data_IF_447125060561
#
_entry.id   IF_447125060561
#
_cell.length_a   1.000
_cell.length_b   1.000
_cell.length_c   1.000
_cell.angle_alpha   90.00
_cell.angle_beta   90.00
_cell.angle_gamma   90.00
#
_symmetry.space_group_name_H-M   'P 1'
#
loop_
_entity.id
_entity.type
_entity.pdbx_description
1 polymer ?
#
# COMPACT_ATOMS: atom_id res chain seq x y z
N UNK A 1 37.93 -46.50 -6.73
CA UNK A 1 36.83 -46.11 -7.55
C UNK A 1 35.97 -46.11 -6.38
N UNK A 2 35.62 -46.10 -5.02
CA UNK A 2 34.21 -46.48 -4.47
C UNK A 2 34.12 -44.52 -3.57
N UNK A 3 35.40 -44.07 -3.60
CA UNK A 3 35.30 -42.54 -3.13
C UNK A 3 34.77 -41.70 -3.81
N UNK A 4 34.77 -41.91 -5.17
CA UNK A 4 33.83 -40.52 -6.52
C UNK A 4 32.38 -41.14 -6.18
N UNK A 5 31.78 -42.37 -6.24
CA UNK A 5 30.65 -42.47 -6.18
C UNK A 5 29.81 -41.88 -4.90
N UNK A 6 30.62 -41.92 -3.64
CA UNK A 6 29.98 -41.35 -2.26
C UNK A 6 30.15 -39.63 -2.07
N UNK A 7 30.75 -39.01 -3.13
CA UNK A 7 30.79 -37.42 -3.75
C UNK A 7 29.28 -37.43 -4.41
N UNK A 8 29.22 -38.21 -5.31
CA UNK A 8 27.78 -38.11 -5.98
C UNK A 8 26.84 -37.84 -5.47
N UNK A 9 26.74 -39.19 -4.49
CA UNK A 9 25.17 -39.19 -3.69
C UNK A 9 25.37 -38.27 -2.95
N UNK A 10 26.00 -37.96 -2.18
CA UNK A 10 26.03 -36.85 -1.16
C UNK A 10 25.74 -35.49 -1.63
N UNK A 11 26.31 -35.07 -3.31
CA UNK A 11 25.73 -34.48 -4.05
C UNK A 11 24.20 -34.38 -4.73
N UNK A 12 23.66 -35.30 -4.87
CA UNK A 12 22.23 -35.39 -5.48
C UNK A 12 21.05 -35.65 -3.86
N UNK A 13 21.57 -35.98 -2.13
CA UNK A 13 20.82 -35.69 -1.45
C UNK A 13 20.61 -34.23 -1.41
N UNK A 14 21.55 -33.53 -1.34
CA UNK A 14 21.57 -32.17 -1.44
C UNK A 14 20.71 -31.43 -1.97
N UNK A 15 20.45 -32.00 -3.35
CA UNK A 15 19.40 -31.61 -4.43
C UNK A 15 18.50 -31.75 -3.89
N UNK A 16 17.97 -33.01 -3.37
CA UNK A 16 16.25 -33.39 -3.28
C UNK A 16 16.15 -33.55 -1.60
N UNK A 17 16.76 -32.13 -0.92
CA UNK A 17 15.82 -31.64 0.47
C UNK A 17 15.50 -30.94 -0.45
N UNK A 18 13.81 -31.17 -0.23
CA UNK A 18 12.57 -29.99 -0.73
C UNK A 18 13.43 -28.54 -0.02
N UNK A 19 13.24 -27.76 -0.39
CA UNK A 19 13.19 -25.89 -0.54
C UNK A 19 12.55 -25.49 0.78
N UNK A 20 11.84 -26.09 1.48
CA UNK A 20 10.73 -26.31 2.57
C UNK A 20 11.16 -25.68 3.69
N UNK A 21 12.43 -25.13 3.87
CA UNK A 21 13.17 -25.15 4.97
C UNK A 21 14.56 -24.35 5.00
N UNK A 22 14.41 -23.20 4.24
CA UNK A 22 15.07 -21.69 4.27
C UNK A 22 14.50 -20.86 4.92
N UNK A 23 13.60 -20.88 6.20
CA UNK A 23 13.26 -19.82 7.28
C UNK A 23 14.51 -19.13 7.56
N UNK A 24 15.32 -18.60 7.39
CA UNK A 24 16.49 -18.13 7.96
C UNK A 24 17.50 -16.97 6.99
N UNK A 25 16.89 -16.05 7.87
CA UNK A 25 18.04 -14.94 7.36
C UNK A 25 18.03 -14.13 6.22
N UNK A 26 16.85 -13.73 5.37
CA UNK A 26 16.72 -12.52 4.91
C UNK A 26 15.62 -12.16 5.92
N UNK A 27 15.54 -10.82 6.27
CA UNK A 27 14.55 -10.04 6.70
C UNK A 27 13.94 -9.58 5.52
N UNK A 28 13.11 -10.20 4.23
CA UNK A 28 11.90 -9.77 3.34
C UNK A 28 10.91 -8.90 4.51
N UNK A 29 10.62 -8.02 4.31
CA UNK A 29 9.55 -7.45 5.00
C UNK A 29 8.32 -8.84 4.49
N UNK A 30 7.52 -9.56 5.64
CA UNK A 30 6.25 -10.42 5.61
C UNK A 30 5.41 -9.84 4.32
N UNK A 31 5.34 -11.11 3.47
CA UNK A 31 4.20 -10.55 1.84
C UNK A 31 2.93 -10.86 2.77
N UNK A 32 2.51 -9.61 2.79
CA UNK A 32 0.99 -10.22 3.49
C UNK A 32 -0.02 -9.83 2.17
N UNK A 33 0.27 -9.40 1.49
CA UNK A 33 -0.31 -9.40 -0.21
C UNK A 33 -0.39 -10.77 -0.47
N UNK A 34 0.66 -11.60 -0.49
CA UNK A 34 0.37 -12.96 -1.23
C UNK A 34 -0.31 -13.56 0.05
N UNK A 35 -0.08 -13.62 1.45
CA UNK A 35 -1.25 -14.30 2.46
C UNK A 35 -2.78 -14.09 1.82
N UNK A 36 -3.05 -12.66 1.92
CA UNK A 36 -4.08 -12.16 1.70
C UNK A 36 -5.03 -12.55 0.64
N UNK A 37 -3.95 -12.52 -0.90
CA UNK A 37 -4.12 -13.25 -2.04
C UNK A 37 -4.93 -14.68 -2.01
N UNK A 38 -3.72 -15.55 -0.91
CA UNK A 38 -4.25 -17.18 -0.63
C UNK A 38 -5.28 -17.26 0.06
N UNK A 39 -5.48 -16.35 1.16
CA UNK A 39 -6.77 -16.34 1.95
C UNK A 39 -7.72 -16.14 1.16
N UNK A 40 -8.14 -15.39 0.21
CA UNK A 40 -9.38 -14.73 -0.36
C UNK A 40 -9.82 -16.00 -1.53
N UNK A 41 -8.53 -16.62 -2.22
CA UNK A 41 -9.05 -17.61 -3.49
C UNK A 41 -9.52 -18.97 -2.68
N UNK A 42 -8.64 -19.19 -1.32
CA UNK A 42 -9.19 -20.44 -0.34
C UNK A 42 -10.65 -20.20 0.15
N UNK A 43 -10.87 -19.01 0.45
CA UNK A 43 -12.29 -18.59 0.94
C UNK A 43 -13.38 -18.73 -0.47
N UNK A 44 -13.40 -17.94 -1.63
CA UNK A 44 -13.93 -17.87 -2.64
C UNK A 44 -14.23 -19.36 -3.51
N UNK A 45 -13.23 -20.30 -3.42
CA UNK A 45 -12.91 -21.91 -3.69
C UNK A 45 -13.99 -22.82 -2.50
N UNK A 46 -14.65 -22.45 -1.52
CA UNK A 46 -14.93 -23.08 -0.72
C UNK A 46 -14.57 -23.29 0.81
N UNK A 47 -13.06 -23.79 0.30
CA UNK A 47 -12.05 -24.05 1.33
C UNK A 47 -12.11 -23.68 2.58
N UNK A 48 -13.10 -23.41 3.16
CA UNK A 48 -13.30 -22.37 4.44
C UNK A 48 -12.30 -23.06 5.84
N UNK A 49 -12.13 -24.63 5.69
CA UNK A 49 -11.51 -25.58 6.96
C UNK A 49 -9.60 -24.93 6.04
N UNK A 50 -9.19 -24.85 5.01
CA UNK A 50 -7.97 -24.42 4.82
C UNK A 50 -7.47 -23.05 4.78
N UNK A 51 -8.60 -22.24 4.38
CA UNK A 51 -8.58 -20.83 4.99
C UNK A 51 -8.19 -20.35 6.74
N UNK A 52 -9.28 -20.72 7.40
CA UNK A 52 -9.08 -20.97 8.75
C UNK A 52 -7.39 -21.63 9.27
N UNK A 53 -7.57 -22.60 8.95
CA UNK A 53 -6.01 -23.30 9.51
C UNK A 53 -4.68 -22.24 8.68
N UNK A 54 -4.66 -21.46 7.66
CA UNK A 54 -3.87 -20.71 6.93
C UNK A 54 -3.80 -19.13 7.86
N UNK A 55 -5.20 -18.60 8.35
CA UNK A 55 -5.24 -18.35 9.26
C UNK A 55 -4.86 -18.17 10.82
N UNK A 56 -5.14 -19.02 11.09
CA UNK A 56 -4.68 -19.19 12.62
C UNK A 56 -3.02 -19.45 12.70
N UNK A 57 -2.81 -20.35 11.51
CA UNK A 57 -1.19 -20.33 11.53
C UNK A 57 -0.23 -19.24 11.90
N UNK A 58 -0.90 -18.04 10.73
CA UNK A 58 -0.18 -16.84 10.44
C UNK A 58 -0.47 -15.32 11.12
N UNK A 59 -1.41 -15.37 12.04
CA UNK A 59 -1.85 -14.78 13.31
C UNK A 59 -1.42 -14.32 13.96
N UNK A 60 -0.23 -15.50 14.50
CA UNK A 60 1.05 -14.58 15.24
C UNK A 60 1.87 -14.21 14.83
N UNK A 61 2.28 -14.40 13.31
CA UNK A 61 2.96 -13.23 13.04
C UNK A 61 2.30 -11.56 12.73
N UNK A 62 1.07 -11.80 12.53
CA UNK A 62 0.43 -10.79 12.51
C UNK A 62 0.53 -9.76 12.92
N UNK A 63 0.17 -10.05 14.62
CA UNK A 63 0.48 -9.91 16.26
C UNK A 63 1.90 -9.28 16.07
N UNK A 64 2.69 -9.93 15.68
CA UNK A 64 4.09 -9.21 15.93
C UNK A 64 4.50 -8.32 14.93
N UNK A 65 3.83 -8.64 13.87
CA UNK A 65 4.17 -7.19 12.69
C UNK A 65 3.23 -5.78 13.07
N UNK A 66 2.36 -5.80 13.90
CA UNK A 66 1.18 -4.87 14.26
C UNK A 66 2.17 -4.36 15.51
N UNK A 67 3.20 -5.14 16.42
CA UNK A 67 3.37 -4.41 17.36
C UNK A 67 4.82 -3.62 16.87
N UNK A 68 5.45 -3.74 15.28
CA UNK A 68 6.60 -2.69 14.79
C UNK A 68 5.53 -1.19 14.42
N UNK A 69 4.40 -1.01 14.23
CA UNK A 69 3.90 -0.19 13.73
C UNK A 69 4.05 0.83 14.52
N UNK A 70 3.75 1.87 14.13
CA UNK A 70 3.11 3.22 15.19
C UNK A 70 1.81 2.68 16.14
N UNK A 71 1.91 3.55 16.76
CA UNK A 71 0.43 3.72 17.71
C UNK A 71 -1.04 3.88 17.11
N UNK A 72 -0.97 4.54 16.10
CA UNK A 72 -2.31 4.24 15.31
C UNK A 72 -2.84 3.40 14.89
N UNK A 73 -1.58 2.64 14.04
CA UNK A 73 -2.07 1.68 13.77
C UNK A 73 -2.70 0.20 14.44
N UNK A 74 -1.64 0.04 15.88
CA UNK A 74 -2.27 -0.50 16.37
C UNK A 74 -3.65 -0.36 17.25
N UNK A 75 -4.31 0.60 17.49
CA UNK A 75 -5.51 1.23 17.79
C UNK A 75 -6.52 0.52 16.79
N UNK A 76 -5.98 1.06 15.56
CA UNK A 76 -6.96 0.26 13.99
C UNK A 76 -6.49 -1.38 14.26
N UNK A 77 -6.13 -1.91 14.74
CA UNK A 77 -5.74 -3.47 14.57
C UNK A 77 -6.54 -3.77 15.83
N UNK A 78 -6.42 -2.96 17.18
CA UNK A 78 -7.22 -3.61 18.19
C UNK A 78 -8.85 -3.30 17.89
N UNK A 79 -9.52 -2.58 17.18
CA UNK A 79 -10.68 -1.90 16.84
C UNK A 79 -11.24 -3.21 15.87
N UNK A 80 -10.52 -3.35 14.61
CA UNK A 80 -10.82 -4.36 14.08
C UNK A 80 -10.68 -5.79 13.98
N UNK A 81 -10.02 -6.01 15.42
CA UNK A 81 -9.53 -7.06 15.84
C UNK A 81 -10.56 -8.02 17.09
N UNK A 82 -11.25 -7.17 17.91
CA UNK A 82 -12.24 -7.09 18.62
C UNK A 82 -13.53 -6.91 17.82
N UNK A 83 -13.84 -6.89 16.91
CA UNK A 83 -15.14 -6.90 15.96
C UNK A 83 -15.31 -8.78 15.49
N UNK A 84 -13.59 -9.13 15.13
CA UNK A 84 -13.49 -10.66 14.62
C UNK A 84 -14.11 -11.75 16.26
N UNK A 85 -14.08 -11.19 17.34
CA UNK A 85 -14.48 -12.17 18.75
C UNK A 85 -15.42 -11.76 18.88
N UNK A 86 -16.70 -11.16 18.53
CA UNK A 86 -17.82 -11.22 18.26
C UNK A 86 -18.55 -12.67 17.81
N UNK A 87 -19.52 -13.49 18.64
CA UNK A 87 -20.14 -14.76 17.47
C UNK A 87 -21.04 -14.75 16.66
N UNK A 88 -20.88 -13.43 15.94
CA UNK A 88 -22.21 -13.22 15.31
C UNK A 88 -21.26 -14.35 13.64
N UNK A 89 -22.22 -14.34 12.69
CA UNK A 89 -22.33 -15.22 11.91
C UNK A 89 -21.41 -15.05 10.46
N UNK A 90 -20.61 -13.93 10.37
CA UNK A 90 -19.86 -12.88 9.47
C UNK A 90 -18.75 -13.11 9.52
N UNK A 91 -17.89 -14.24 9.82
CA UNK A 91 -16.51 -13.94 10.61
C UNK A 91 -15.63 -13.78 9.47
N UNK A 92 -16.39 -13.96 8.06
CA UNK A 92 -15.28 -13.78 6.55
C UNK A 92 -15.35 -12.20 6.42
N UNK A 93 -16.00 -11.60 6.98
CA UNK A 93 -16.74 -10.28 6.40
C UNK A 93 -15.11 -9.20 7.55
N UNK A 94 -15.08 -9.71 9.04
CA UNK A 94 -14.01 -8.93 9.60
C UNK A 94 -12.59 -9.46 9.05
N UNK A 95 -12.07 -10.75 8.77
CA UNK A 95 -10.89 -10.67 8.19
C UNK A 95 -10.48 -10.23 7.38
N UNK A 96 -11.44 -9.68 6.22
CA UNK A 96 -11.04 -8.87 5.06
C UNK A 96 -10.40 -7.46 5.71
N UNK A 97 -11.62 -7.07 6.47
CA UNK A 97 -11.15 -5.75 7.45
C UNK A 97 -9.57 -5.64 7.73
N UNK A 98 -9.09 -6.98 8.45
CA UNK A 98 -7.41 -6.92 8.98
C UNK A 98 -6.86 -7.23 7.77
N UNK A 99 -7.18 -7.91 6.59
CA UNK A 99 -6.33 -8.66 5.34
C UNK A 99 -6.21 -6.78 4.90
N UNK A 100 -7.23 -6.29 4.57
CA UNK A 100 -6.62 -4.76 3.95
C UNK A 100 -6.12 -3.77 5.22
N UNK A 101 -6.07 -4.24 6.13
CA UNK A 101 -5.35 -3.26 7.02
C UNK A 101 -3.77 -3.37 6.64
N UNK A 102 -3.55 -4.76 6.67
CA UNK A 102 -2.26 -5.46 6.50
C UNK A 102 -1.71 -5.28 5.23
N UNK A 103 -2.58 -5.22 3.98
CA UNK A 103 -2.22 -4.63 2.60
C UNK A 103 -1.85 -3.50 2.79
N UNK A 104 -2.15 -2.50 3.18
CA UNK A 104 -2.07 -1.24 3.21
C UNK A 104 -0.96 -0.80 4.23
N UNK A 105 -1.07 -1.22 5.35
CA UNK A 105 0.37 -1.30 6.23
C UNK A 105 1.41 -1.94 6.08
N UNK A 106 1.46 -2.99 4.91
CA UNK A 106 2.68 -3.54 4.60
C UNK A 106 3.25 -2.96 3.55
N UNK A 107 2.20 -2.35 2.19
CA UNK A 107 3.20 -1.31 1.36
C UNK A 107 3.80 -0.14 1.86
N UNK A 108 4.92 -0.01 0.95
CA UNK A 108 5.60 0.95 0.67
C UNK A 108 5.02 2.88 0.21
N UNK A 109 3.55 2.07 -0.55
CA UNK A 109 3.02 3.00 -1.24
C UNK A 109 1.48 2.92 -0.56
N UNK A 110 0.77 2.63 0.36
CA UNK A 110 -0.75 2.58 0.83
C UNK A 110 -1.25 3.18 0.25
N UNK A 111 -1.36 4.19 -0.51
CA UNK A 111 -2.36 5.12 -1.38
C UNK A 111 -2.81 4.49 -2.25
N UNK A 112 -1.79 3.84 -3.51
CA UNK A 112 -2.44 2.94 -4.27
C UNK A 112 -3.85 2.45 -3.62
N UNK A 113 -3.53 1.69 -2.61
CA UNK A 113 -4.03 0.23 -2.10
C UNK A 113 -5.27 0.86 -2.14
N UNK A 114 -5.40 2.21 -1.07
CA UNK A 114 -6.60 2.75 -0.39
C UNK A 114 -7.22 3.16 -1.45
N UNK A 115 -7.37 3.89 -2.37
CA UNK A 115 -7.48 4.61 -3.67
C UNK A 115 -8.03 3.03 -4.54
N UNK A 116 -7.69 1.89 -4.82
CA UNK A 116 -8.38 0.96 -5.61
C UNK A 116 -9.36 0.51 -4.87
N UNK A 117 -9.18 0.23 -3.58
CA UNK A 117 -10.63 -0.35 -2.18
C UNK A 117 -11.56 1.11 -2.20
N UNK A 118 -11.47 2.34 -2.02
CA UNK A 118 -12.37 2.99 -2.57
C UNK A 118 -13.10 3.21 -3.45
N UNK A 119 -12.35 3.24 -4.52
CA UNK A 119 -12.61 2.98 -5.81
C UNK A 119 -13.65 1.89 -6.26
N UNK A 120 -13.06 1.00 -5.94
CA UNK A 120 -14.77 -0.03 -5.91
C UNK A 120 -15.60 -0.33 -4.73
N UNK A 121 -15.24 0.44 -3.81
CA UNK A 121 -16.28 0.99 -2.80
C UNK A 121 -17.37 1.98 -3.41
N UNK A 122 -17.10 2.99 -3.97
CA UNK A 122 -17.97 3.94 -4.95
C UNK A 122 -18.27 3.22 -6.01
N UNK A 123 -17.86 2.52 -6.73
CA UNK A 123 -18.67 1.92 -8.08
C UNK A 123 -19.94 0.90 -7.30
N UNK A 124 -19.46 0.26 -6.44
CA UNK A 124 -20.52 -0.67 -6.15
C UNK A 124 -21.43 0.19 -5.33
N UNK A 125 -21.59 1.38 -4.55
CA UNK A 125 -22.30 2.45 -4.28
C UNK A 125 -23.16 2.97 -5.20
N UNK A 126 -22.56 3.35 -6.73
CA UNK A 126 -23.62 3.32 -7.66
C UNK A 126 -24.04 2.28 -8.07
N UNK A 127 -23.97 1.19 -8.00
CA UNK A 127 -24.77 -0.16 -8.67
C UNK A 127 -25.86 -0.51 -7.28
N UNK A 128 -26.43 -1.56 -8.04
CA UNK A 128 -27.87 -1.88 -7.75
C UNK A 128 -27.80 -2.70 -6.21
N UNK A 129 -26.78 -2.65 -5.39
CA UNK A 129 -25.82 -3.28 -4.58
C UNK A 129 -27.26 -2.45 -3.33
N UNK A 130 -27.35 -3.38 -2.30
CA UNK A 130 -28.22 -3.02 -0.81
C UNK A 130 -27.40 -2.16 0.31
N UNK A 131 -27.89 -0.94 0.68
CA UNK A 131 -27.25 -0.14 1.36
C UNK A 131 -26.18 -0.88 2.40
N UNK A 132 -27.05 -1.64 3.02
CA UNK A 132 -26.89 -2.67 4.35
C UNK A 132 -25.08 -3.18 4.07
N UNK A 133 -25.33 -4.11 2.82
CA UNK A 133 -23.54 -4.27 2.05
C UNK A 133 -22.62 -2.96 2.27
N UNK A 134 -22.85 -1.40 1.28
CA UNK A 134 -22.37 -0.73 1.56
C UNK A 134 -22.02 -0.14 2.86
N UNK A 135 -22.60 -0.18 4.31
CA UNK A 135 -22.61 -0.17 5.34
C UNK A 135 -21.04 -0.82 5.87
N UNK A 136 -21.44 -2.03 5.79
CA UNK A 136 -20.53 -2.96 6.30
C UNK A 136 -19.35 -3.28 5.39
N UNK A 137 -18.77 -2.94 3.97
CA UNK A 137 -18.05 -2.39 3.18
C UNK A 137 -17.17 -1.38 3.60
N UNK A 138 -17.96 -0.38 3.87
CA UNK A 138 -17.29 0.99 4.72
C UNK A 138 -16.84 0.94 5.79
N UNK A 139 -17.57 -0.04 6.76
CA UNK A 139 -17.19 -0.22 8.12
C UNK A 139 -15.95 -1.08 8.37
N UNK A 140 -15.65 -1.71 7.66
CA UNK A 140 -14.74 -2.42 7.33
C UNK A 140 -13.26 -1.58 7.15
N UNK A 141 -13.39 -0.62 6.25
CA UNK A 141 -12.27 0.11 5.43
C UNK A 141 -12.06 1.19 6.06
N UNK A 142 -13.04 2.15 6.85
CA UNK A 142 -12.98 2.94 7.05
C UNK A 142 -11.96 3.47 9.02
N UNK A 143 -11.77 2.09 9.14
CA UNK A 143 -10.50 2.71 10.66
C UNK A 143 -9.04 2.69 9.75
N UNK A 144 -9.14 1.82 8.76
CA UNK A 144 -7.97 1.65 8.10
C UNK A 144 -7.69 3.34 7.32
N UNK A 145 -8.68 3.80 6.67
CA UNK A 145 -8.21 5.21 5.60
C UNK A 145 -8.45 6.29 7.12
N UNK A 146 -8.89 5.87 8.00
CA UNK A 146 -8.71 6.93 9.54
C UNK A 146 -6.93 7.15 9.70
N UNK A 147 -6.04 6.57 9.14
CA UNK A 147 -4.71 6.35 9.81
C UNK A 147 -3.81 7.70 8.41
N UNK A 148 -4.47 7.07 7.32
CA UNK A 148 -3.80 7.99 6.12
C UNK A 148 -4.81 9.30 5.45
N UNK A 149 -5.88 9.57 6.07
CA UNK A 149 -6.53 10.85 5.70
C UNK A 149 -7.23 11.41 6.78
N UNK A 150 -7.24 13.02 6.48
CA UNK A 150 -7.61 13.72 7.77
C UNK A 150 -9.13 13.03 8.54
N UNK A 151 -9.73 12.67 9.53
CA UNK A 151 -10.76 12.35 10.04
C UNK A 151 -12.06 13.22 10.11
N UNK A 152 -12.04 14.64 9.43
CA UNK A 152 -12.98 15.65 9.77
C UNK A 152 -13.45 14.91 8.18
N UNK A 153 -12.72 14.77 7.19
CA UNK A 153 -13.84 13.97 6.00
C UNK A 153 -14.17 12.99 5.60
N UNK A 154 -13.13 12.10 6.59
CA UNK A 154 -13.65 10.91 7.05
C UNK A 154 -15.08 10.93 7.37
N UNK A 155 -15.42 11.82 8.38
CA UNK A 155 -16.73 12.17 9.23
C UNK A 155 -18.13 12.73 7.94
N UNK A 156 -17.39 13.68 7.33
CA UNK A 156 -18.24 13.67 6.33
C UNK A 156 -19.20 13.25 5.69
N UNK A 157 -17.84 12.20 5.22
CA UNK A 157 -18.45 10.98 4.34
C UNK A 157 -19.82 9.76 5.36
N UNK A 158 -19.05 9.41 6.65
CA UNK A 158 -19.89 9.07 7.66
C UNK A 158 -21.34 9.91 7.63
N UNK A 159 -21.60 11.25 7.36
CA UNK A 159 -22.88 11.52 7.77
C UNK A 159 -22.96 11.71 6.50
N UNK A 160 -23.13 11.11 5.02
CA UNK A 160 -23.23 10.94 3.84
C UNK A 160 -24.18 9.92 4.20
N UNK A 161 -23.04 8.78 4.53
CA UNK A 161 -23.55 7.67 4.83
C UNK A 161 -25.07 7.17 5.94
N UNK A 162 -25.21 8.19 6.59
CA UNK A 162 -26.37 7.98 7.71
C UNK A 162 -27.64 8.82 7.20
N UNK A 163 -27.32 9.36 6.33
CA UNK A 163 -28.31 10.79 5.88
C UNK A 163 -28.79 9.27 4.56
N UNK A 164 -27.86 8.56 4.12
CA UNK A 164 -28.32 7.23 2.80
C UNK A 164 -29.36 6.55 3.91
N UNK A 165 -29.05 6.07 5.03
CA UNK A 165 -29.10 4.97 5.70
C UNK A 165 -31.01 5.37 6.42
N UNK A 166 -31.08 6.63 6.84
CA UNK A 166 -32.56 7.41 6.68
C UNK A 166 -33.76 7.52 5.55
N UNK A 167 -33.02 8.08 4.47
CA UNK A 167 -33.66 7.57 3.02
C UNK A 167 -32.63 7.64 1.94
N UNK A 168 -32.68 6.16 1.57
CA UNK A 168 -32.16 6.21 0.18
C UNK A 168 -32.58 6.50 -0.82
N UNK A 169 -31.50 7.27 -1.36
CA UNK A 169 -32.03 8.10 -3.07
C UNK A 169 -30.48 8.13 -3.53
N UNK A 170 -31.01 7.59 -5.31
CA UNK A 170 -29.67 7.54 -6.07
C UNK A 170 -28.82 9.10 -5.96
N UNK A 171 -29.27 10.31 -5.84
CA UNK A 171 -28.48 11.17 -5.62
C UNK A 171 -28.01 11.31 -4.74
N UNK A 172 -28.15 10.94 -3.77
CA UNK A 172 -27.66 10.49 -2.16
C UNK A 172 -26.29 9.46 -2.61
N UNK A 173 -26.68 8.53 -3.14
CA UNK A 173 -25.46 7.34 -3.66
C UNK A 173 -24.31 7.86 -4.57
N UNK A 174 -24.94 8.80 -5.50
CA UNK A 174 -23.80 9.52 -6.16
C UNK A 174 -22.84 10.42 -5.16
N UNK A 175 -23.74 10.96 -4.03
CA UNK A 175 -22.97 12.39 -3.56
C UNK A 175 -21.81 11.62 -2.93
N UNK A 176 -22.28 10.35 -2.43
CA UNK A 176 -21.37 9.44 -0.92
C UNK A 176 -20.29 8.92 -1.71
N UNK A 177 -20.62 8.46 -2.84
CA UNK A 177 -19.72 7.55 -4.22
C UNK A 177 -18.61 8.71 -4.35
N UNK A 178 -18.92 10.15 -4.65
CA UNK A 178 -18.24 11.37 -4.86
C UNK A 178 -17.20 11.58 -3.92
N UNK A 179 -17.99 11.67 -2.76
CA UNK A 179 -17.20 12.35 -1.51
C UNK A 179 -16.07 10.46 -1.06
N UNK A 180 -16.35 9.35 -1.02
CA UNK A 180 -15.50 8.27 -0.90
C UNK A 180 -14.40 8.79 -1.61
N UNK A 181 -14.20 9.02 -3.20
CA UNK A 181 -13.46 9.00 -4.54
C UNK A 181 -12.71 10.44 -3.89
N UNK A 182 -12.80 11.06 -3.08
CA UNK A 182 -12.26 12.63 -2.94
C UNK A 182 -11.21 12.70 -1.76
N UNK A 183 -11.75 11.13 -0.95
CA UNK A 183 -10.59 11.11 0.14
C UNK A 183 -9.29 11.17 0.02
N UNK A 184 -9.24 9.97 -1.23
CA UNK A 184 -7.70 9.97 -1.81
C UNK A 184 -6.88 10.92 -3.10
N UNK A 185 -7.39 11.44 -3.40
CA UNK A 185 -7.70 12.61 -4.73
C UNK A 185 -6.81 13.44 -4.14
N UNK A 186 -6.57 14.04 -3.12
CA UNK A 186 -5.73 15.13 -2.68
C UNK A 186 -4.43 15.21 -2.36
N UNK A 187 -4.07 13.75 -2.23
CA UNK A 187 -2.56 13.38 -1.37
C UNK A 187 -1.88 13.57 -2.65
N UNK A 188 -2.26 12.29 -4.07
CA UNK A 188 -1.37 12.50 -4.86
C UNK A 188 -1.01 13.57 -5.50
N UNK A 189 -2.05 14.59 -5.46
CA UNK A 189 -1.78 15.88 -6.06
C UNK A 189 -0.69 16.53 -5.43
N UNK A 190 -1.11 16.67 -3.91
CA UNK A 190 0.30 17.56 -3.58
C UNK A 190 1.14 17.14 -3.11
N UNK A 191 1.67 15.51 -3.47
CA UNK A 191 2.95 15.10 -3.88
C UNK A 191 3.45 15.02 -5.01
N UNK A 192 2.94 14.76 -6.12
CA UNK A 192 2.65 15.65 -7.53
C UNK A 192 3.32 16.75 -7.53
N UNK A 193 3.02 17.73 -7.19
CA UNK A 193 3.40 19.25 -6.83
C UNK A 193 4.50 19.50 -6.46
N UNK A 194 5.24 18.71 -4.92
CA UNK A 194 6.22 18.79 -4.31
C UNK A 194 6.83 18.28 -5.24
N UNK A 195 7.07 16.83 -5.83
CA UNK A 195 8.17 16.43 -6.65
C UNK A 195 8.32 17.18 -8.05
N UNK A 196 7.49 17.64 -8.88
CA UNK A 196 7.70 18.84 -9.73
C UNK A 196 8.44 20.21 -9.24
N UNK A 197 7.66 20.46 -8.09
CA UNK A 197 8.73 21.54 -7.35
C UNK A 197 10.20 21.38 -7.35
N UNK A 198 10.35 20.32 -6.17
CA UNK A 198 11.84 19.80 -6.31
C UNK A 198 12.59 19.54 -7.22
N UNK A 199 12.15 18.43 -8.82
CA UNK A 199 12.92 18.81 -9.60
C UNK A 199 13.43 20.00 -10.27
N UNK A 200 12.00 21.17 -10.62
CA UNK A 200 12.04 22.15 -11.34
C UNK A 200 13.52 22.67 -10.43
N UNK A 201 13.67 22.68 -9.45
CA UNK A 201 15.05 23.18 -8.13
C UNK A 201 15.89 22.94 -8.46
N UNK A 202 16.53 22.07 -8.47
CA UNK A 202 17.30 21.07 -8.48
C UNK A 202 17.79 20.91 -10.50
N UNK A 203 16.70 20.53 -11.15
CA UNK A 203 17.23 20.97 -12.76
C UNK A 203 17.53 22.32 -13.04
N UNK A 204 17.46 23.13 -12.07
CA UNK A 204 17.27 25.06 -12.40
C UNK A 204 18.34 24.70 -11.97
N UNK A 205 18.43 24.80 -10.66
CA UNK A 205 19.83 24.85 -10.37
C UNK A 205 21.40 24.04 -10.99
N UNK A 206 21.63 23.13 -11.43
CA UNK A 206 22.14 22.51 -12.20
C UNK A 206 22.36 23.11 -13.88
N UNK A 207 21.37 23.74 -14.19
CA UNK A 207 21.15 24.32 -15.73
C UNK A 207 22.05 26.07 -15.20
N UNK A 208 21.51 26.76 -14.26
CA UNK A 208 21.98 27.79 -13.95
C UNK A 208 23.43 27.97 -13.56
N UNK A 209 24.38 26.46 -12.62
CA UNK A 209 26.11 26.21 -12.87
C UNK A 209 26.48 25.98 -14.34
N UNK A 210 25.85 25.08 -15.06
CA UNK A 210 26.38 24.94 -16.36
C UNK A 210 26.42 26.21 -17.42
N UNK A 211 25.59 26.97 -17.27
CA UNK A 211 25.73 28.34 -17.69
C UNK A 211 26.73 28.97 -17.42
N UNK A 212 26.73 29.25 -15.93
CA UNK A 212 27.51 29.94 -15.17
C UNK A 212 29.13 29.49 -15.60
N UNK A 213 28.89 28.19 -15.49
CA UNK A 213 30.60 27.94 -16.06
C UNK A 213 30.85 28.03 -17.30
N UNK A 214 29.88 27.83 -18.00
CA UNK A 214 29.93 27.74 -19.83
C UNK A 214 30.65 29.27 -19.90
N UNK A 215 29.57 30.47 -19.09
CA UNK A 215 30.11 31.85 -19.11
C UNK A 215 31.38 32.30 -18.93
N UNK A 216 31.86 31.40 -17.63
CA UNK A 216 33.28 31.66 -17.50
C UNK A 216 34.28 31.47 -18.26
N UNK A 217 33.99 29.97 -18.49
CA UNK A 217 34.79 29.56 -19.24
C UNK A 217 35.19 29.81 -21.03
N UNK A 218 34.06 30.69 -21.59
CA UNK A 218 34.24 31.41 -22.67
C UNK A 218 34.83 32.47 -22.31
N UNK A 219 34.63 33.48 -21.73
CA UNK A 219 35.61 34.27 -21.50
C UNK A 219 36.81 33.77 -21.19
N UNK A 220 37.21 33.00 -19.97
CA UNK A 220 38.90 33.06 -20.05
C UNK A 220 39.46 32.71 -21.87
N UNK A 221 38.54 31.37 -22.07
CA UNK A 221 38.95 31.10 -23.43
C UNK A 221 39.20 32.23 -24.82
N UNK A 222 37.90 33.11 -24.39
CA UNK A 222 38.10 34.30 -25.16
C UNK A 222 39.50 35.48 -25.09
N UNK A 223 39.92 35.48 -23.85
CA UNK A 223 40.76 36.06 -23.13
C UNK A 223 42.35 35.47 -23.32
N UNK A 224 42.14 34.55 -23.34
CA UNK A 224 43.55 33.81 -23.74
C UNK A 224 44.18 33.82 -25.08
N UNK A 225 42.74 33.73 -26.08
CA UNK A 225 42.93 33.99 -27.33
C UNK A 225 43.70 35.33 -27.96
N UNK A 226 43.40 36.16 -27.09
CA UNK A 226 44.25 37.64 -27.51
C UNK A 226 45.64 37.71 -27.48
N UNK A 227 46.23 36.89 -25.97
CA UNK A 227 47.35 36.61 -25.26
C UNK A 227 48.14 36.24 -26.44
N UNK A 228 47.88 34.89 -27.24
CA UNK A 228 48.18 34.32 -27.67
C UNK A 228 49.11 35.06 -29.66
N UNK A 229 48.16 35.85 -29.77
CA UNK A 229 48.33 36.72 -30.95
C UNK A 229 49.50 37.64 -31.03
N UNK A 230 49.77 38.45 -29.78
CA UNK A 230 50.67 39.60 -29.47
C UNK A 230 51.75 39.11 -28.98
N UNK A 231 52.44 37.90 -29.12
CA UNK A 231 53.67 37.13 -28.31
C UNK A 231 54.75 37.10 -29.44
N UNK A 232 54.42 37.38 -30.66
CA UNK A 232 55.58 37.49 -32.26
C UNK A 232 55.47 38.94 -32.98
N UNK A 233 56.70 39.12 -32.23
CA UNK A 233 57.12 40.72 -32.65
C UNK A 233 58.49 40.55 -32.61
#
# INVERSE_FOLDING_TARGET
MGRAMLLFICSLIFTLIPSGLVHSWSEAPPDWESFASQYRKLAADGKFDLAERLWNSTYAEMEQYVQTLPDPHKETWTHLDIYNSTDEPDETIWKEGLLTFLEVTSSDHPYPILAEKLEHLSDRTVSSVPLEDIEEEWNLIRPVVLNYVNKARVNEADQLLQELSVMETHAGREHFSGKILELVKEKSQQDWSTFLLTAIFIGGAILVTLLYVGAINYRESSKNRHTMKSGHS
#
